data_IF_180096295302
#
_entry.id   IF_180096295302
#
_cell.length_a   1.000
_cell.length_b   1.000
_cell.length_c   1.000
_cell.angle_alpha   90.00
_cell.angle_beta   90.00
_cell.angle_gamma   90.00
#
_symmetry.space_group_name_H-M   'P 1'
#
loop_
_entity.id
_entity.type
_entity.pdbx_description
1 polymer ?
#
# COMPACT_ATOMS: atom_id res chain seq x y z
N UNK A 1 43.73 16.98 -26.68
CA UNK A 1 43.44 17.21 -25.27
C UNK A 1 42.12 16.57 -24.82
N UNK A 2 41.97 15.40 -24.63
CA UNK A 2 40.60 14.74 -24.52
C UNK A 2 40.26 14.98 -22.96
N UNK A 3 39.31 16.59 -22.97
CA UNK A 3 38.52 16.73 -21.97
C UNK A 3 37.44 15.87 -21.33
N UNK A 4 37.23 14.91 -20.38
CA UNK A 4 36.71 14.40 -19.65
C UNK A 4 35.28 15.67 -19.53
N UNK A 5 34.23 15.44 -20.09
CA UNK A 5 33.37 15.94 -19.94
C UNK A 5 32.48 16.13 -18.57
N UNK A 6 32.79 14.91 -17.48
CA UNK A 6 31.84 14.35 -16.68
C UNK A 6 32.59 15.46 -15.68
N UNK A 7 34.24 15.55 -15.45
CA UNK A 7 34.84 16.34 -14.37
C UNK A 7 34.23 17.82 -14.51
N UNK A 8 34.50 18.18 -15.85
CA UNK A 8 33.56 19.80 -16.22
C UNK A 8 32.51 19.92 -15.63
N UNK A 9 31.60 19.11 -15.99
CA UNK A 9 30.17 19.21 -15.39
C UNK A 9 30.34 19.44 -14.19
N UNK A 10 30.73 18.32 -13.29
CA UNK A 10 30.94 18.36 -11.58
C UNK A 10 31.37 19.97 -11.09
N UNK A 11 32.72 19.61 -11.97
CA UNK A 11 33.55 21.21 -11.47
C UNK A 11 32.72 22.45 -11.56
N UNK A 12 32.00 22.97 -12.68
CA UNK A 12 30.60 23.52 -13.21
C UNK A 12 29.96 23.86 -11.86
N UNK A 13 29.34 22.68 -11.60
CA UNK A 13 27.98 22.52 -10.47
C UNK A 13 29.09 22.69 -9.26
N UNK A 14 30.17 22.38 -8.94
CA UNK A 14 30.81 22.40 -7.16
C UNK A 14 30.97 23.70 -6.93
N UNK A 15 31.53 24.48 -8.12
CA UNK A 15 31.55 26.28 -8.36
C UNK A 15 30.36 26.88 -7.79
N UNK A 16 28.90 26.43 -8.83
CA UNK A 16 27.97 27.06 -8.79
C UNK A 16 27.47 26.93 -7.30
N UNK A 17 27.86 25.77 -6.42
CA UNK A 17 27.42 25.55 -5.10
C UNK A 17 28.46 26.65 -4.27
N UNK A 18 29.28 26.68 -4.23
CA UNK A 18 29.80 27.53 -3.86
C UNK A 18 29.55 28.95 -3.63
N UNK A 19 29.87 29.74 -5.02
CA UNK A 19 29.33 31.19 -4.86
C UNK A 19 28.17 31.00 -4.68
N UNK A 20 26.47 29.97 -4.50
CA UNK A 20 25.43 30.46 -3.80
C UNK A 20 25.75 29.86 -2.45
N UNK A 21 26.75 29.70 -1.72
CA UNK A 21 26.54 29.70 -0.39
C UNK A 21 26.30 27.94 -0.07
N UNK A 22 25.92 27.07 -1.03
CA UNK A 22 25.53 26.24 -0.73
C UNK A 22 26.37 24.87 -0.56
N UNK A 23 27.72 25.20 0.82
CA UNK A 23 28.73 24.23 0.97
C UNK A 23 28.22 22.62 1.21
N UNK A 24 27.29 22.91 1.94
CA UNK A 24 26.34 21.05 2.39
C UNK A 24 26.37 20.19 1.47
N UNK A 25 25.92 20.59 0.29
CA UNK A 25 25.94 20.03 -1.23
C UNK A 25 27.24 19.49 -1.60
N UNK A 26 28.30 20.28 -1.52
CA UNK A 26 29.74 19.83 -1.92
C UNK A 26 30.04 18.87 -0.91
N UNK A 27 29.35 18.66 0.45
CA UNK A 27 30.17 18.10 1.36
C UNK A 27 29.08 16.65 0.83
N UNK A 28 28.21 17.09 0.46
CA UNK A 28 27.27 15.61 -0.41
C UNK A 28 27.96 15.21 -1.48
N UNK A 29 28.72 15.80 -2.32
CA UNK A 29 29.65 15.41 -3.52
C UNK A 29 30.48 14.58 -2.96
N UNK A 30 31.29 14.50 -1.85
CA UNK A 30 32.25 13.72 -1.15
C UNK A 30 33.37 14.81 -1.32
N UNK A 31 33.08 15.88 -1.67
CA UNK A 31 34.33 17.21 -1.17
C UNK A 31 34.34 17.27 0.33
N UNK A 32 35.63 17.60 0.95
CA UNK A 32 36.39 17.69 2.13
C UNK A 32 36.61 19.52 2.10
N UNK A 33 36.07 20.15 3.14
CA UNK A 33 36.66 21.15 3.71
C UNK A 33 37.65 21.77 2.91
N UNK A 34 38.90 20.76 2.96
CA UNK A 34 40.26 21.76 2.66
C UNK A 34 40.26 21.72 0.81
N UNK A 35 39.51 20.84 0.17
CA UNK A 35 39.85 20.61 -1.62
C UNK A 35 38.51 22.14 -1.29
N UNK A 36 37.55 22.08 -0.97
CA UNK A 36 37.09 23.01 -1.09
C UNK A 36 37.71 24.85 -1.35
N UNK A 37 38.38 25.00 0.09
CA UNK A 37 39.20 26.01 0.17
C UNK A 37 40.27 26.47 -1.24
N UNK A 38 40.97 25.60 -1.50
CA UNK A 38 42.05 25.16 -2.53
C UNK A 38 41.11 25.21 -3.54
N UNK A 39 39.86 25.06 -4.36
CA UNK A 39 38.88 25.12 -5.17
C UNK A 39 38.84 26.53 -5.18
N UNK A 40 38.97 27.47 -4.66
CA UNK A 40 38.73 28.88 -4.72
C UNK A 40 39.92 29.53 -5.63
N UNK A 41 41.00 29.57 -5.69
CA UNK A 41 41.90 29.33 -6.81
C UNK A 41 42.20 28.62 -7.88
N UNK A 42 41.80 30.22 -8.97
CA UNK A 42 42.34 29.74 -10.46
C UNK A 42 42.96 28.77 -10.86
N UNK A 43 44.63 28.78 -10.37
CA UNK A 43 45.13 27.90 -10.66
C UNK A 43 44.68 26.30 -10.14
N UNK A 44 44.17 26.02 -8.75
CA UNK A 44 43.55 24.70 -8.81
C UNK A 44 42.67 24.26 -9.90
N UNK A 45 41.92 25.30 -9.72
CA UNK A 45 40.58 24.47 -11.10
C UNK A 45 41.31 24.65 -12.66
N UNK A 46 42.44 25.19 -13.05
CA UNK A 46 42.42 25.41 -14.26
C UNK A 46 43.48 23.80 -13.87
N UNK A 47 43.90 23.25 -13.18
CA UNK A 47 44.68 22.08 -13.11
C UNK A 47 43.51 20.59 -13.14
N UNK A 48 42.79 21.08 -12.30
CA UNK A 48 41.97 19.98 -12.24
C UNK A 48 40.74 20.11 -13.48
N UNK A 49 40.38 21.06 -14.66
CA UNK A 49 39.88 20.93 -15.41
C UNK A 49 40.78 20.26 -16.66
N UNK A 50 41.71 20.50 -16.80
CA UNK A 50 42.77 20.35 -17.82
C UNK A 50 43.48 19.08 -17.13
N UNK A 51 43.20 17.68 -16.38
CA UNK A 51 43.63 16.70 -15.68
C UNK A 51 42.89 15.92 -16.67
N UNK A 52 43.90 14.66 -17.54
CA UNK A 52 43.69 13.87 -18.29
C UNK A 52 43.31 12.58 -17.27
N UNK A 53 42.89 12.44 -16.18
CA UNK A 53 42.47 11.54 -15.29
C UNK A 53 40.99 12.18 -14.75
N UNK A 54 40.08 10.83 -14.86
CA UNK A 54 38.60 10.96 -14.10
C UNK A 54 38.68 10.89 -12.75
N UNK A 55 38.78 12.12 -12.37
CA UNK A 55 38.72 12.32 -10.55
C UNK A 55 37.24 11.69 -10.53
N UNK A 56 35.79 12.06 -10.74
CA UNK A 56 34.71 11.77 -10.60
C UNK A 56 34.89 10.34 -11.35
N UNK A 57 33.82 9.82 -10.16
CA UNK A 57 32.83 8.33 -10.29
C UNK A 57 31.16 8.73 -10.30
N UNK A 58 30.42 8.90 -11.44
CA UNK A 58 29.41 9.07 -11.45
C UNK A 58 28.40 7.88 -11.39
N UNK A 59 27.68 7.34 -10.66
CA UNK A 59 26.69 5.72 -10.31
C UNK A 59 25.24 6.75 -10.33
N UNK A 60 24.43 5.69 -10.92
CA UNK A 60 23.15 5.91 -11.46
C UNK A 60 22.36 4.92 -11.31
N UNK A 61 21.97 5.28 -10.11
CA UNK A 61 20.50 4.36 -9.69
C UNK A 61 19.69 4.00 -10.28
N UNK A 62 19.57 2.99 -11.10
CA UNK A 62 18.80 2.98 -12.11
C UNK A 62 16.96 2.50 -11.82
N UNK A 63 16.82 1.99 -10.24
CA UNK A 63 16.14 2.19 -9.53
C UNK A 63 15.32 2.77 -9.05
N UNK A 64 16.22 3.71 -8.45
CA UNK A 64 15.14 5.03 -8.24
C UNK A 64 14.65 5.46 -9.29
N UNK A 65 15.96 6.27 -10.61
CA UNK A 65 15.15 6.69 -11.40
C UNK A 65 13.81 6.11 -12.00
N UNK A 66 13.76 4.59 -12.05
CA UNK A 66 12.73 4.05 -12.57
C UNK A 66 11.57 4.11 -11.78
N UNK A 67 11.85 4.26 -10.69
CA UNK A 67 10.96 4.76 -9.30
C UNK A 67 10.16 6.52 -9.42
N UNK A 68 11.16 6.90 -9.86
CA UNK A 68 10.91 8.45 -10.36
C UNK A 68 10.27 8.80 -11.09
N UNK A 69 10.07 8.00 -12.56
CA UNK A 69 9.89 7.98 -14.03
C UNK A 69 8.41 7.16 -14.01
N UNK A 70 8.09 6.39 -13.00
CA UNK A 70 6.59 5.84 -12.73
C UNK A 70 5.85 6.50 -11.78
N UNK A 71 6.39 7.25 -10.81
CA UNK A 71 5.51 8.43 -10.11
C UNK A 71 5.36 9.20 -11.05
N UNK A 72 6.41 9.77 -11.66
CA UNK A 72 5.97 11.03 -12.79
C UNK A 72 5.23 10.77 -13.82
N UNK A 73 4.89 9.54 -14.81
CA UNK A 73 4.11 8.86 -15.52
C UNK A 73 2.38 8.27 -15.20
N UNK A 74 2.03 8.59 -14.01
CA UNK A 74 0.64 8.22 -13.28
C UNK A 74 -0.34 9.19 -14.04
N UNK A 75 -1.37 8.76 -14.57
CA UNK A 75 -2.25 9.23 -15.33
C UNK A 75 -3.35 10.02 -14.38
N UNK A 76 -4.13 10.66 -14.68
CA UNK A 76 -4.88 11.64 -13.44
C UNK A 76 -6.19 10.92 -13.42
N UNK A 77 -6.21 9.53 -14.38
CA UNK A 77 -7.47 8.48 -13.51
C UNK A 77 -6.29 7.69 -12.56
N UNK A 78 -5.37 7.33 -12.95
CA UNK A 78 -4.80 5.93 -11.99
C UNK A 78 -4.46 7.14 -10.34
N UNK A 79 -4.16 8.47 -10.49
CA UNK A 79 -3.80 9.13 -9.14
C UNK A 79 -5.62 9.19 -8.20
N UNK A 80 -6.36 9.57 -9.51
CA UNK A 80 -8.16 9.49 -8.25
C UNK A 80 -8.03 8.19 -8.40
N UNK A 81 -8.01 6.95 -8.67
CA UNK A 81 -8.38 5.59 -8.02
C UNK A 81 -7.39 5.17 -6.98
N UNK A 82 -6.47 6.01 -6.74
CA UNK A 82 -5.31 5.63 -5.57
C UNK A 82 -5.92 6.18 -4.45
N UNK A 83 -6.46 7.73 -4.69
CA UNK A 83 -7.03 8.41 -3.44
C UNK A 83 -8.74 7.72 -3.08
N UNK A 84 -9.56 7.25 -3.88
CA UNK A 84 -10.13 6.81 -4.25
C UNK A 84 -10.38 5.31 -2.92
N UNK A 85 -9.60 4.09 -3.46
CA UNK A 85 -9.06 3.20 -2.47
C UNK A 85 -8.17 3.72 -1.64
N UNK A 86 -8.25 4.56 -1.31
CA UNK A 86 -7.12 5.21 0.25
C UNK A 86 -8.54 5.76 1.33
N UNK A 87 -9.73 6.69 0.51
CA UNK A 87 -10.88 6.48 1.22
C UNK A 87 -11.36 5.51 1.58
N UNK A 88 -11.45 4.19 1.02
CA UNK A 88 -12.43 3.49 0.93
C UNK A 88 -11.44 2.15 2.12
N UNK A 89 -10.33 2.61 2.63
CA UNK A 89 -9.65 1.80 3.42
C UNK A 89 -8.24 0.90 2.32
N UNK A 90 -8.11 1.29 1.76
CA UNK A 90 -7.10 0.37 1.37
C UNK A 90 -6.02 0.23 2.05
N UNK A 91 -5.31 -1.39 1.95
CA UNK A 91 -4.01 -1.36 2.85
C UNK A 91 -2.81 -0.67 2.19
N UNK A 92 -1.64 -0.67 2.73
CA UNK A 92 -0.14 -0.25 2.17
C UNK A 92 0.10 -1.57 1.34
N UNK A 93 -0.19 -2.73 1.23
CA UNK A 93 -0.29 -4.25 0.47
C UNK A 93 -0.48 -3.69 -0.66
N UNK A 94 -2.12 -3.34 -0.71
CA UNK A 94 -3.10 -3.49 -1.82
C UNK A 94 -2.66 -2.35 -3.09
N UNK A 95 -2.12 -1.19 -2.02
CA UNK A 95 -1.66 0.11 -2.96
C UNK A 95 -0.22 -0.50 -3.54
N UNK A 96 0.56 -0.99 -2.64
CA UNK A 96 2.00 -1.92 -3.77
C UNK A 96 2.07 -2.59 -4.57
N UNK A 97 0.80 -3.53 -4.77
CA UNK A 97 0.53 -4.43 -5.31
C UNK A 97 -0.17 -4.24 -6.69
N UNK A 98 -1.25 -3.29 -6.65
CA UNK A 98 -2.13 -2.78 -7.71
C UNK A 98 -1.58 -1.38 -8.37
N UNK A 99 -0.66 -0.26 -7.68
CA UNK A 99 -0.01 0.78 -8.25
C UNK A 99 1.30 0.91 -7.88
N UNK A 100 2.02 -0.08 -7.51
CA UNK A 100 3.65 0.41 -7.16
C UNK A 100 4.02 1.03 -6.25
N UNK A 101 3.16 1.49 -5.17
CA UNK A 101 3.35 2.67 -4.20
C UNK A 101 4.24 1.75 -3.76
N UNK A 102 5.26 3.14 -2.86
CA UNK A 102 5.90 2.61 -1.49
C UNK A 102 5.00 2.76 -0.60
N UNK A 103 5.55 2.57 0.68
CA UNK A 103 4.99 2.73 1.79
C UNK A 103 4.99 3.81 2.29
N UNK A 104 6.31 4.49 2.21
CA UNK A 104 6.18 6.09 2.23
C UNK A 104 5.44 6.65 1.43
N UNK A 105 5.24 6.86 0.78
CA UNK A 105 4.47 7.51 -0.72
C UNK A 105 2.72 7.34 -0.02
N UNK A 106 2.51 6.06 0.05
CA UNK A 106 1.00 5.73 1.14
C UNK A 106 0.88 6.18 2.43
N UNK A 107 2.15 6.58 3.46
CA UNK A 107 1.68 7.26 4.48
C UNK A 107 1.45 8.80 3.99
N UNK A 108 2.04 9.25 3.39
CA UNK A 108 2.37 10.91 2.78
C UNK A 108 1.26 11.13 2.00
N UNK A 109 0.18 9.91 1.06
CA UNK A 109 -0.81 10.22 0.51
C UNK A 109 -1.83 10.11 1.49
N UNK A 110 -1.56 9.53 2.84
CA UNK A 110 -2.71 9.00 3.72
C UNK A 110 -2.73 10.78 4.72
N UNK A 111 -2.01 11.10 5.01
CA UNK A 111 -1.44 12.19 5.48
C UNK A 111 -1.90 13.65 5.42
N UNK A 112 -1.79 13.78 3.40
CA UNK A 112 -2.45 14.80 2.82
C UNK A 112 -3.61 15.27 2.56
N UNK A 113 -4.51 13.32 2.98
CA UNK A 113 -5.74 13.43 2.70
C UNK A 113 -6.02 13.25 4.34
N UNK A 114 -5.37 13.48 5.41
CA UNK A 114 -6.41 13.36 6.54
C UNK A 114 -6.71 11.88 7.25
N UNK A 115 -6.26 10.83 6.35
CA UNK A 115 -7.19 9.77 6.67
C UNK A 115 -5.96 9.20 7.79
N UNK A 116 -6.64 8.69 9.07
CA UNK A 116 -6.25 7.92 10.43
C UNK A 116 -6.09 6.45 10.04
N UNK A 117 -5.11 6.38 9.92
CA UNK A 117 -4.70 4.62 10.01
C UNK A 117 -6.20 3.58 10.97
N UNK A 118 -6.93 3.06 10.02
CA UNK A 118 -7.39 2.13 11.26
C UNK A 118 -6.72 1.28 12.00
N UNK A 119 -6.57 1.55 13.38
CA UNK A 119 -6.11 0.20 14.16
C UNK A 119 -7.27 -0.33 14.87
N UNK A 120 -7.68 -1.54 14.86
CA UNK A 120 -8.35 -2.78 15.10
C UNK A 120 -7.99 -4.34 14.26
N UNK A 121 -8.98 -4.98 15.16
CA UNK A 121 -9.65 -6.46 14.96
C UNK A 121 -10.44 -6.18 13.59
N UNK A 122 -10.46 -6.84 12.17
CA UNK A 122 -11.44 -6.72 11.09
C UNK A 122 -12.37 -7.29 11.95
N UNK A 123 -13.68 -6.93 11.67
CA UNK A 123 -15.18 -7.13 12.02
C UNK A 123 -15.36 -8.70 10.70
N UNK A 124 -15.65 -9.94 11.45
CA UNK A 124 -16.22 -10.81 10.86
C UNK A 124 -17.35 -10.19 9.99
N UNK A 125 -17.48 -10.93 9.16
CA UNK A 125 -18.86 -10.81 8.55
C UNK A 125 -19.82 -11.50 8.69
N UNK A 126 -20.89 -10.87 8.86
CA UNK A 126 -22.53 -11.73 9.11
C UNK A 126 -22.56 -12.40 7.71
N UNK A 127 -23.60 -13.58 8.14
CA UNK A 127 -23.71 -14.36 6.77
C UNK A 127 -25.04 -13.59 5.92
N UNK A 128 -25.27 -12.62 6.56
CA UNK A 128 -26.36 -11.90 5.46
C UNK A 128 -25.46 -10.69 4.45
N UNK A 129 -24.51 -10.02 5.14
CA UNK A 129 -23.33 -8.90 4.49
C UNK A 129 -22.60 -9.87 4.01
N UNK A 130 -22.33 -10.78 3.82
CA UNK A 130 -21.61 -12.18 2.97
C UNK A 130 -22.35 -12.24 1.92
N UNK A 131 -23.66 -12.49 1.80
CA UNK A 131 -24.31 -12.54 0.91
C UNK A 131 -24.62 -11.67 -0.04
N UNK A 132 -24.41 -10.30 0.52
CA UNK A 132 -25.15 -9.48 -0.10
C UNK A 132 -23.87 -9.16 -1.20
N UNK A 133 -22.44 -8.82 -0.42
CA UNK A 133 -21.51 -8.77 -1.06
C UNK A 133 -21.13 -9.50 -2.43
N UNK A 134 -21.80 -11.08 -2.13
CA UNK A 134 -21.68 -11.65 -3.30
C UNK A 134 -22.49 -11.48 -4.08
N UNK A 135 -23.45 -10.92 -4.12
CA UNK A 135 -24.80 -10.65 -4.76
C UNK A 135 -24.59 -9.74 -5.55
N UNK A 136 -24.38 -8.40 -5.04
CA UNK A 136 -23.76 -7.40 -5.41
C UNK A 136 -21.62 -7.25 -6.57
N UNK A 137 -21.23 -7.97 -5.96
CA UNK A 137 -19.85 -8.09 -6.54
C UNK A 137 -20.05 -8.94 -8.32
N UNK A 138 -21.18 -9.77 -8.15
CA UNK A 138 -21.34 -10.84 -9.02
C UNK A 138 -22.27 -10.17 -10.33
N UNK A 139 -23.50 -9.03 -9.98
CA UNK A 139 -23.71 -8.58 -10.80
C UNK A 139 -22.96 -7.19 -11.43
N UNK A 140 -22.29 -6.54 -10.75
CA UNK A 140 -21.13 -5.28 -11.01
C UNK A 140 -20.16 -6.03 -12.19
N UNK A 141 -19.71 -7.60 -11.84
CA UNK A 141 -18.97 -8.28 -12.69
C UNK A 141 -19.68 -8.53 -14.08
N UNK A 142 -20.76 -8.88 -14.31
CA UNK A 142 -21.47 -8.99 -15.32
C UNK A 142 -21.78 -7.87 -16.28
N UNK A 143 -22.14 -6.71 -15.32
CA UNK A 143 -22.43 -5.51 -16.15
C UNK A 143 -21.22 -4.77 -16.82
N UNK A 144 -20.13 -4.48 -16.01
CA UNK A 144 -19.21 -4.11 -16.51
C UNK A 144 -18.01 -5.15 -17.22
N UNK A 145 -18.62 -6.40 -17.92
CA UNK A 145 -18.40 -7.66 -18.18
C UNK A 145 -16.48 -7.48 -18.05
N UNK A 146 -16.06 -7.52 -16.65
CA UNK A 146 -14.79 -7.36 -16.39
C UNK A 146 -13.97 -8.90 -16.54
N UNK A 147 -13.04 -8.87 -17.29
CA UNK A 147 -11.98 -9.94 -16.94
C UNK A 147 -11.23 -10.12 -15.57
N UNK A 148 -11.49 -11.86 -15.25
CA UNK A 148 -10.86 -12.45 -14.01
C UNK A 148 -9.37 -11.96 -13.85
N UNK A 149 -8.88 -11.52 -15.75
CA UNK A 149 -7.44 -11.32 -15.74
C UNK A 149 -6.86 -9.96 -15.50
N UNK A 150 -7.63 -9.07 -15.39
CA UNK A 150 -7.48 -7.56 -15.42
C UNK A 150 -8.18 -7.49 -13.61
N UNK A 151 -6.65 -6.98 -13.15
CA UNK A 151 -6.50 -7.32 -11.50
C UNK A 151 -7.18 -5.79 -11.19
N UNK A 152 -6.69 -4.64 -12.08
CA UNK A 152 -7.03 -3.23 -12.03
C UNK A 152 -8.39 -3.10 -11.98
N UNK A 153 -9.21 -3.74 -13.04
CA UNK A 153 -10.71 -3.56 -13.32
C UNK A 153 -11.68 -4.19 -12.17
N UNK A 154 -10.88 -5.26 -11.71
CA UNK A 154 -12.15 -6.11 -10.36
C UNK A 154 -11.46 -5.49 -9.26
N UNK A 155 -10.36 -4.95 -9.18
CA UNK A 155 -10.34 -3.83 -7.76
C UNK A 155 -11.22 -2.43 -7.92
N UNK A 156 -11.87 -2.16 -9.58
CA UNK A 156 -12.74 -1.12 -9.43
C UNK A 156 -13.95 -1.51 -8.97
N UNK A 157 -14.38 -2.83 -9.81
CA UNK A 157 -15.66 -3.29 -9.02
C UNK A 157 -15.54 -3.61 -7.96
N UNK A 158 -14.54 -3.91 -7.04
CA UNK A 158 -14.50 -4.11 -5.71
C UNK A 158 -14.66 -2.78 -4.71
N UNK A 159 -13.83 -1.84 -5.30
CA UNK A 159 -14.49 0.09 -5.01
C UNK A 159 -15.66 0.18 -5.16
N UNK A 160 -16.63 0.14 -6.08
CA UNK A 160 -18.27 0.26 -6.26
C UNK A 160 -18.43 -0.53 -5.18
N UNK A 161 -18.53 -1.64 -4.86
CA UNK A 161 -19.36 -2.42 -4.03
C UNK A 161 -18.98 -1.94 -2.47
N UNK A 162 -17.68 -1.24 -2.44
CA UNK A 162 -17.38 -0.87 -0.95
C UNK A 162 -17.99 0.60 -0.88
N UNK A 163 -18.26 1.31 -2.06
CA UNK A 163 -19.12 2.16 -1.69
C UNK A 163 -20.54 2.71 -1.68
N UNK A 164 -21.11 1.15 -2.25
CA UNK A 164 -22.66 1.30 -2.42
C UNK A 164 -22.59 0.39 -0.89
N UNK A 165 -21.88 -0.31 -0.24
CA UNK A 165 -22.22 -1.07 0.97
C UNK A 165 -21.88 0.40 1.94
N UNK A 166 -21.31 1.49 1.63
CA UNK A 166 -20.61 2.85 2.76
C UNK A 166 -21.67 3.64 2.64
N UNK A 167 -23.05 3.42 1.57
CA UNK A 167 -24.02 4.38 1.37
C UNK A 167 -25.09 4.52 3.42
N UNK A 168 -24.75 6.23 3.18
CA UNK A 168 -25.65 7.08 4.57
C UNK A 168 -26.66 6.30 5.01
N UNK A 169 -27.73 5.77 4.29
CA UNK A 169 -28.17 5.14 5.04
C UNK A 169 -28.82 4.15 6.14
N UNK A 170 -27.47 3.03 6.60
CA UNK A 170 -26.79 3.08 7.74
C UNK A 170 -26.26 3.78 8.65
N UNK A 171 -26.31 4.84 8.32
CA UNK A 171 -26.01 5.93 9.68
C UNK A 171 -26.79 6.94 10.20
N UNK A 172 -28.10 6.72 10.20
CA UNK A 172 -29.31 7.21 11.06
C UNK A 172 -29.28 6.60 12.67
N UNK A 173 -28.60 5.18 12.91
CA UNK A 173 -28.93 4.82 13.98
C UNK A 173 -27.62 5.02 14.51
N UNK A 174 -27.79 5.71 15.77
CA UNK A 174 -26.53 6.19 16.84
C UNK A 174 -25.76 5.60 16.90
N UNK A 175 -26.10 3.99 16.98
CA UNK A 175 -24.78 2.75 16.67
C UNK A 175 -24.58 2.12 15.79
N UNK A 176 -24.77 2.93 14.22
CA UNK A 176 -24.24 2.39 13.21
C UNK A 176 -22.79 1.71 12.63
N UNK A 177 -22.95 0.52 12.43
CA UNK A 177 -21.27 -0.16 12.26
C UNK A 177 -20.33 0.28 11.78
N UNK A 178 -19.24 1.01 12.18
CA UNK A 178 -18.09 1.34 10.84
C UNK A 178 -18.12 1.01 9.81
N UNK A 179 -18.16 1.62 8.67
CA UNK A 179 -17.86 0.91 7.11
C UNK A 179 -16.76 0.01 7.37
N UNK A 180 -17.26 -0.54 6.28
CA UNK A 180 -16.57 -1.93 5.73
C UNK A 180 -15.40 -1.36 5.07
N UNK A 181 -13.85 -1.93 5.15
CA UNK A 181 -12.87 -1.41 4.54
C UNK A 181 -12.78 -2.39 3.17
N UNK A 182 -12.46 -1.84 2.21
CA UNK A 182 -12.06 -2.22 0.76
C UNK A 182 -11.04 -3.22 1.02
N UNK A 183 -9.99 -3.49 1.69
CA UNK A 183 -9.43 -4.63 2.05
C UNK A 183 -9.98 -5.70 2.45
N UNK A 184 -10.72 -5.80 3.48
CA UNK A 184 -11.92 -6.68 3.64
C UNK A 184 -12.31 -7.87 2.61
N UNK A 185 -13.18 -6.55 1.96
CA UNK A 185 -14.32 -6.69 0.73
C UNK A 185 -13.14 -7.65 0.02
N UNK A 186 -11.81 -6.86 -0.52
CA UNK A 186 -10.93 -7.28 -1.12
C UNK A 186 -10.38 -9.18 -1.16
N UNK A 187 -10.17 -9.01 0.27
CA UNK A 187 -9.71 -10.30 0.84
C UNK A 187 -10.82 -11.36 0.87
N UNK A 188 -12.55 -11.10 1.10
CA UNK A 188 -13.33 -12.15 0.70
C UNK A 188 -13.53 -12.53 -0.85
N UNK A 189 -13.57 -11.45 -1.88
CA UNK A 189 -13.45 -12.23 -2.85
C UNK A 189 -12.18 -12.65 -3.62
N UNK A 190 -11.17 -12.77 -3.18
CA UNK A 190 -10.22 -13.43 -3.64
C UNK A 190 -9.76 -14.99 -2.59
N UNK A 191 -11.00 -14.92 -1.58
CA UNK A 191 -11.34 -16.29 -1.03
C UNK A 191 -12.42 -17.12 -2.43
N UNK A 192 -13.41 -16.37 -2.65
CA UNK A 192 -14.16 -17.10 -3.19
C UNK A 192 -13.90 -17.59 -4.87
N UNK A 193 -12.74 -16.43 -4.92
CA UNK A 193 -11.88 -16.48 -6.78
C UNK A 193 -10.98 -17.81 -6.30
N UNK A 194 -10.49 -18.21 -4.74
CA UNK A 194 -9.30 -19.29 -4.29
C UNK A 194 -10.70 -20.82 -4.25
N UNK A 195 -11.54 -20.52 -3.55
CA UNK A 195 -12.37 -21.36 -3.76
C UNK A 195 -12.84 -22.18 -5.13
N UNK A 196 -12.82 -21.33 -6.05
CA UNK A 196 -13.42 -21.49 -7.58
C UNK A 196 -15.13 -21.16 -7.43
N UNK A 197 -15.43 -20.07 -6.88
CA UNK A 197 -17.09 -19.99 -6.69
C UNK A 197 -17.48 -18.75 -7.54
N UNK A 198 -16.21 -18.31 -8.59
CA UNK A 198 -17.23 -17.52 -9.87
C UNK A 198 -15.55 -18.00 -11.18
N UNK A 199 -16.23 -17.63 -12.46
CA UNK A 199 -17.28 -17.56 -12.77
C UNK A 199 -18.69 -18.47 -11.82
N UNK A 200 -19.72 -17.91 -11.87
CA UNK A 200 -21.23 -18.97 -11.36
C UNK A 200 -21.61 -20.01 -12.35
N UNK A 201 -21.09 -20.91 -12.68
CA UNK A 201 -21.39 -21.92 -13.50
C UNK A 201 -23.01 -21.87 -13.71
N UNK A 202 -23.32 -21.56 -15.20
CA UNK A 202 -24.73 -21.49 -15.29
C UNK A 202 -25.26 -23.31 -15.34
N UNK A 203 -26.11 -23.00 -13.90
CA UNK A 203 -26.17 -24.40 -13.34
C UNK A 203 -25.63 -25.04 -12.16
N UNK A 204 -27.26 -24.79 -11.28
CA UNK A 204 -26.97 -25.22 -9.40
C UNK A 204 -26.74 -24.64 -9.06
N UNK A 205 -28.15 -24.11 -8.52
CA UNK A 205 -27.99 -23.33 -7.26
C UNK A 205 -27.13 -24.29 -5.97
N UNK A 206 -26.32 -23.67 -5.33
CA UNK A 206 -25.97 -24.17 -4.08
C UNK A 206 -25.20 -22.78 -3.17
N UNK A 207 -25.77 -22.39 -2.26
CA UNK A 207 -24.61 -21.67 -1.25
C UNK A 207 -24.06 -22.63 -0.63
N UNK A 208 -23.29 -22.50 -0.27
CA UNK A 208 -22.13 -22.92 1.05
C UNK A 208 -22.55 -23.79 1.99
N UNK A 209 -22.97 -25.11 1.46
CA UNK A 209 -24.26 -25.62 3.14
C UNK A 209 -23.14 -25.80 4.23
N UNK A 210 -24.08 -25.48 5.62
CA UNK A 210 -23.20 -25.44 7.00
C UNK A 210 -22.24 -26.75 7.12
N UNK A 211 -21.16 -26.20 7.85
CA UNK A 211 -20.90 -27.73 8.29
C UNK A 211 -21.90 -28.60 9.72
N UNK A 212 -21.77 -29.21 9.47
CA UNK A 212 -22.80 -30.10 10.19
C UNK A 212 -22.34 -30.21 11.66
N UNK A 213 -23.93 -30.08 12.24
CA UNK A 213 -23.70 -30.64 13.93
C UNK A 213 -23.12 -32.12 13.87
N UNK A 214 -22.07 -32.01 14.55
CA UNK A 214 -21.58 -33.08 14.66
C UNK A 214 -21.92 -33.84 16.05
N UNK A 215 -22.93 -34.57 16.23
CA UNK A 215 -23.58 -35.31 17.94
C UNK A 215 -22.01 -35.93 17.85
N UNK A 216 -21.76 -35.98 19.46
CA UNK A 216 -21.44 -36.73 20.65
C UNK A 216 -22.18 -36.75 21.70
N UNK A 217 -23.28 -37.89 21.89
CA UNK A 217 -24.10 -38.24 22.93
C UNK A 217 -22.63 -38.84 23.26
N UNK A 218 -23.00 -38.79 24.69
CA UNK A 218 -22.42 -39.94 25.85
C UNK A 218 -21.07 -40.54 26.05
N UNK A 219 -20.77 -40.72 27.61
CA UNK A 219 -20.66 -41.31 28.33
C UNK A 219 -20.56 -40.85 29.57
N UNK A 220 -21.28 -41.62 30.41
CA UNK A 220 -21.73 -40.85 31.93
C UNK A 220 -21.15 -41.65 33.10
N UNK A 221 -20.72 -41.27 34.23
CA UNK A 221 -20.57 -41.10 35.26
C UNK A 221 -19.28 -42.52 35.76
N UNK A 222 -19.02 -42.61 37.56
CA UNK A 222 -19.42 -41.75 38.48
C UNK A 222 -18.23 -41.39 39.76
N UNK A 223 -18.78 -40.36 40.32
CA UNK A 223 -18.23 -40.71 42.12
C UNK A 223 -16.83 -40.02 42.58
N UNK A 224 -16.72 -39.30 43.25
CA UNK A 224 -16.51 -39.00 45.14
C UNK A 224 -16.33 -37.45 45.14
N UNK A 225 -16.92 -37.07 45.98
CA UNK A 225 -16.89 -36.35 47.71
C UNK A 225 -16.21 -35.57 47.55
N UNK A 226 -16.90 -34.04 48.15
CA UNK A 226 -16.36 -33.31 49.13
C UNK A 226 -16.09 -33.81 50.26
N UNK A 227 -15.18 -33.13 51.32
CA UNK A 227 -15.21 -31.74 51.69
C UNK A 227 -13.71 -31.40 52.08
N UNK A 228 -13.38 -29.60 52.08
CA UNK A 228 -13.21 -29.14 53.77
C UNK A 228 -12.38 -27.89 52.88
N UNK A 229 -13.77 -26.68 53.43
CA UNK A 229 -12.98 -24.87 53.66
C UNK A 229 -13.29 -24.80 54.71
N UNK A 230 -12.20 -24.27 55.79
CA UNK A 230 -11.81 -23.85 57.08
C UNK A 230 -12.12 -22.74 57.07
N UNK A 231 -12.97 -21.75 57.62
CA UNK A 231 -13.44 -20.74 58.74
C UNK A 231 -12.86 -20.27 59.61
N UNK A 232 -12.58 -18.92 60.19
CA UNK A 232 -12.87 -17.99 59.69
C UNK A 232 -11.88 -16.96 60.26
N UNK A 233 -11.93 -15.59 59.88
CA UNK A 233 -11.37 -14.44 60.05
C UNK A 233 -11.45 -14.71 61.79
N UNK A 234 -10.89 -13.45 62.83
CA UNK A 234 -11.21 -12.37 63.30
C UNK A 234 -10.65 -10.99 63.17
#
# INVERSE_FOLDING_TARGET
MSKTPINEAILSQVLHNVRNGQLRRCFEMGLEPEVLAQLQQPSALSLLLNTPVSWCNVTIDGEMVKKILNSAQRSDGEVRMIERALRLGATTHMLQQFFGLSPQDVALQRLMMGITARRGRWREFSEETDADLWYRWTHLMKEHQVSLADSVAMLDIAMLVAEEMKSPDSLVAEDAPEPLSLAVIWHRIQSWLREGLYPPSQGHGQLPRKPSAGTKLAQRKPGQSSPAEGDPEP
#
